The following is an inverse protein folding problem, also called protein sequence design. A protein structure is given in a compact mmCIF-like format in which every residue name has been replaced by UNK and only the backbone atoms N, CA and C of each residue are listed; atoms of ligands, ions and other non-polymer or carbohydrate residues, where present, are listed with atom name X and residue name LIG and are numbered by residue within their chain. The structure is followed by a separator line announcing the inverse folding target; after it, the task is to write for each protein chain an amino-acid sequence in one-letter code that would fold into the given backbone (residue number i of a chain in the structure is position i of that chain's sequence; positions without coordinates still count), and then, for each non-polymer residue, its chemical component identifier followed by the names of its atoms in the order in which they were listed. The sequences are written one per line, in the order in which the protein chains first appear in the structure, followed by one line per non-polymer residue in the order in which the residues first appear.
data_IF_847928442827
#
_entry.id   IF_847928442827
#
_cell.length_a   1.000
_cell.length_b   1.000
_cell.length_c   1.000
_cell.angle_alpha   90.00
_cell.angle_beta   90.00
_cell.angle_gamma   90.00
#
_symmetry.space_group_name_H-M   'P 1'
#
loop_
_entity.id
_entity.type
_entity.pdbx_description
1 polymer ?
#
# COMPACT_ATOMS: atom_id res chain seq x y z
N UNK A 1 19.03 21.16 28.72
CA UNK A 1 20.16 20.63 27.62
C UNK A 1 19.62 19.39 27.44
N UNK A 2 19.48 18.89 25.94
CA UNK A 2 19.57 18.04 25.26
C UNK A 2 20.24 17.34 25.21
N UNK A 3 20.43 15.75 25.91
CA UNK A 3 22.08 14.90 26.29
C UNK A 3 21.71 14.38 24.71
N UNK A 4 23.20 14.19 23.97
CA UNK A 4 22.89 13.88 22.68
C UNK A 4 24.20 13.28 22.87
N UNK A 5 24.35 11.31 21.78
CA UNK A 5 24.96 10.53 21.98
C UNK A 5 25.29 10.54 20.47
N UNK A 6 27.04 10.41 19.75
CA UNK A 6 27.09 10.20 18.34
C UNK A 6 27.38 8.67 18.33
N UNK A 7 26.08 8.35 17.61
CA UNK A 7 25.71 6.82 16.94
C UNK A 7 27.42 6.43 16.36
N UNK A 8 28.44 5.63 16.18
CA UNK A 8 29.36 5.48 15.63
C UNK A 8 28.99 4.85 14.12
N UNK A 9 30.02 5.87 12.92
CA UNK A 9 29.90 5.30 11.63
C UNK A 9 30.30 4.10 11.03
N UNK A 10 29.36 3.35 10.33
CA UNK A 10 29.77 2.10 10.28
C UNK A 10 29.43 1.85 8.52
N UNK A 11 30.22 1.05 7.93
CA UNK A 11 29.48 0.71 6.52
C UNK A 11 28.50 -0.56 6.45
N UNK A 12 27.43 -0.08 5.45
CA UNK A 12 26.43 -1.01 5.52
C UNK A 12 26.54 -1.90 4.13
N UNK A 13 26.30 -3.52 3.89
CA UNK A 13 26.46 -4.06 3.01
C UNK A 13 25.00 -3.46 2.31
N UNK A 14 25.36 -3.67 0.51
CA UNK A 14 24.04 -3.41 -0.33
C UNK A 14 23.05 -4.77 -0.80
N UNK A 15 22.30 -4.84 -0.27
CA UNK A 15 21.55 -6.49 -0.50
C UNK A 15 20.91 -6.70 -1.59
N UNK A 16 20.42 -5.50 -2.77
CA UNK A 16 19.73 -5.27 -3.93
C UNK A 16 19.69 -3.83 -4.20
N UNK A 17 19.35 -4.38 -6.11
CA UNK A 17 19.09 -2.76 -6.64
C UNK A 17 17.66 -3.08 -7.28
N UNK A 18 17.12 -2.12 -7.13
CA UNK A 18 15.84 -2.03 -7.78
C UNK A 18 15.41 -0.84 -8.37
N UNK A 19 14.76 -0.38 -9.29
CA UNK A 19 14.34 0.31 -10.40
C UNK A 19 13.39 1.25 -8.89
N UNK A 20 12.42 0.55 -8.65
CA UNK A 20 11.36 1.46 -7.36
C UNK A 20 11.58 0.89 -6.32
N UNK A 21 11.46 1.34 -4.91
CA UNK A 21 11.45 1.24 -3.41
C UNK A 21 9.83 1.72 -3.49
N UNK A 22 9.42 0.80 -2.73
CA UNK A 22 8.50 1.35 -2.08
C UNK A 22 8.03 1.59 -0.50
N UNK A 23 8.14 2.69 0.26
CA UNK A 23 8.16 2.36 1.43
C UNK A 23 6.93 2.68 1.91
N UNK A 24 6.22 1.46 2.76
CA UNK A 24 4.89 1.59 3.32
C UNK A 24 4.17 0.39 2.77
N UNK A 25 3.63 -0.46 3.06
CA UNK A 25 2.82 -1.54 2.63
C UNK A 25 1.01 -1.86 2.98
N UNK A 26 0.64 -0.01 3.51
CA UNK A 26 -0.36 0.34 3.53
C UNK A 26 -0.96 0.31 1.68
N UNK A 27 -2.25 0.35 1.91
CA UNK A 27 -3.14 0.22 0.35
C UNK A 27 -2.26 1.00 -0.90
N UNK A 28 -1.90 2.61 -0.14
CA UNK A 28 -1.30 3.26 -1.60
C UNK A 28 0.26 2.89 -1.65
N UNK A 29 0.99 2.36 -0.97
CA UNK A 29 1.99 1.29 -0.93
C UNK A 29 1.72 0.01 -1.61
N UNK A 30 0.77 -0.73 -1.49
CA UNK A 30 0.42 -1.89 -2.35
C UNK A 30 -0.28 -1.53 -3.92
N UNK A 31 -0.80 -0.58 -3.60
CA UNK A 31 -1.09 0.35 -5.13
C UNK A 31 -0.20 0.58 -5.95
N UNK A 32 0.95 1.37 -5.51
CA UNK A 32 2.07 1.69 -6.20
C UNK A 32 3.47 0.82 -6.45
N UNK A 33 3.78 0.03 -5.62
CA UNK A 33 4.29 -1.32 -6.01
C UNK A 33 3.88 -2.25 -7.26
N UNK A 34 2.42 -2.68 -6.87
CA UNK A 34 1.67 -3.29 -8.31
C UNK A 34 1.45 -2.55 -9.70
N UNK A 35 1.32 -1.46 -8.75
CA UNK A 35 1.31 -0.38 -10.51
C UNK A 35 3.00 -0.55 -11.18
N UNK A 36 4.01 -0.19 -10.35
CA UNK A 36 5.22 0.24 -11.16
C UNK A 36 5.26 -1.83 -11.35
N UNK A 37 5.55 -2.34 -10.64
CA UNK A 37 5.82 -4.02 -11.66
C UNK A 37 4.80 -4.63 -12.59
N UNK A 38 3.65 -3.84 -12.81
CA UNK A 38 2.78 -3.95 -13.90
C UNK A 38 3.45 -2.98 -15.28
N UNK A 39 4.38 -2.55 -14.92
CA UNK A 39 5.16 -1.46 -15.99
C UNK A 39 6.45 -2.19 -15.86
N UNK A 40 6.65 -3.33 -15.40
CA UNK A 40 8.06 -3.94 -15.42
C UNK A 40 9.61 -3.81 -15.16
N UNK A 41 9.37 -2.31 -13.94
CA UNK A 41 9.99 -2.05 -13.10
C UNK A 41 9.81 -3.07 -12.05
N UNK A 42 11.61 -3.19 -11.65
CA UNK A 42 11.61 -4.18 -10.42
C UNK A 42 11.73 -3.72 -9.40
N UNK A 43 10.69 -4.17 -8.69
CA UNK A 43 10.16 -3.37 -7.20
C UNK A 43 10.59 -3.99 -6.45
N UNK A 44 10.67 -3.01 -5.41
CA UNK A 44 10.42 -3.55 -3.71
C UNK A 44 9.63 -3.27 -2.96
N UNK A 45 9.01 -3.36 -1.96
CA UNK A 45 7.90 -3.17 -0.84
C UNK A 45 8.44 -3.19 0.03
N UNK A 46 8.57 -2.23 1.09
CA UNK A 46 9.16 -2.33 2.31
C UNK A 46 8.03 -2.26 3.19
N UNK A 47 7.81 -2.44 4.43
CA UNK A 47 7.06 -2.48 5.46
C UNK A 47 7.44 -2.59 6.99
N UNK A 48 7.21 -2.08 8.02
CA UNK A 48 7.81 -1.92 9.34
C UNK A 48 7.04 -2.65 9.69
N UNK A 49 5.45 -3.15 9.36
CA UNK A 49 4.87 -4.52 10.24
C UNK A 49 5.03 -5.52 9.27
N UNK A 50 4.48 -6.65 10.09
CA UNK A 50 4.33 -8.03 9.42
C UNK A 50 2.86 -8.38 8.28
N UNK A 51 2.19 -7.21 7.70
CA UNK A 51 1.43 -7.60 7.61
C UNK A 51 0.98 -6.32 6.30
N UNK A 52 0.18 -6.41 5.27
CA UNK A 52 0.13 -5.13 4.15
C UNK A 52 -1.47 -4.78 4.98
N UNK A 53 -1.63 -3.52 4.04
CA UNK A 53 -2.91 -3.06 4.06
C UNK A 53 -3.34 -1.97 5.27
N UNK A 54 -2.16 -1.94 5.80
CA UNK A 54 -2.04 -0.40 7.21
C UNK A 54 -3.59 -0.23 7.62
N UNK A 55 -3.99 0.60 7.54
CA UNK A 55 -5.24 1.24 8.20
C UNK A 55 -6.29 0.35 7.69
N UNK A 56 -6.55 -0.44 6.22
CA UNK A 56 -7.45 -1.10 6.00
C UNK A 56 -7.12 -2.45 6.36
N UNK A 57 -6.36 -2.94 7.25
CA UNK A 57 -6.18 -4.08 8.17
C UNK A 57 -5.55 -4.21 9.19
N UNK A 58 -4.13 -3.85 10.07
CA UNK A 58 -3.97 -3.61 11.18
C UNK A 58 -5.03 -2.60 11.83
N UNK A 59 -4.98 -1.53 11.07
CA UNK A 59 -5.83 0.01 11.38
C UNK A 59 -7.16 -0.48 12.10
N UNK A 60 -8.02 -1.84 11.33
CA UNK A 60 -9.36 -1.85 11.53
C UNK A 60 -10.24 -1.03 10.95
N UNK A 61 -9.60 -0.38 9.76
CA UNK A 61 -10.58 0.56 9.27
C UNK A 61 -11.38 -0.33 8.04
N UNK A 62 -12.07 -1.17 8.07
CA UNK A 62 -12.83 -2.01 7.41
C UNK A 62 -13.76 -2.14 6.15
N UNK A 63 -13.69 -1.17 6.05
CA UNK A 63 -15.14 -0.27 5.47
C UNK A 63 -14.66 0.39 3.97
N UNK A 64 -14.62 0.42 3.06
CA UNK A 64 -14.57 1.16 1.87
C UNK A 64 -15.72 2.10 1.79
N UNK A 65 -15.63 3.54 1.90
CA UNK A 65 -16.54 4.18 1.20
C UNK A 65 -16.95 4.05 -0.14
N UNK A 66 -17.75 4.99 -0.62
CA UNK A 66 -18.16 4.81 -2.28
C UNK A 66 -17.47 5.36 -3.00
N UNK A 67 -17.14 4.99 -4.14
CA UNK A 67 -16.05 5.26 -5.12
C UNK A 67 -16.83 6.79 -6.07
N UNK A 68 -17.41 7.27 -5.08
CA UNK A 68 -18.37 8.52 -5.98
C UNK A 68 -18.35 9.32 -5.69
N UNK A 69 -18.98 10.36 -6.30
CA UNK A 69 -18.56 12.04 -5.69
C UNK A 69 -20.34 12.58 -5.08
N UNK A 70 -20.92 11.37 -4.64
CA UNK A 70 -21.92 11.50 -4.10
C UNK A 70 -23.52 11.72 -4.91
N UNK A 71 -23.00 11.99 -6.00
CA UNK A 71 -24.29 12.32 -6.83
C UNK A 71 -24.27 11.68 -8.14
N UNK A 72 -23.88 10.04 -7.53
CA UNK A 72 -23.67 9.15 -8.58
C UNK A 72 -22.88 8.81 -9.69
N UNK A 73 -21.83 9.59 -9.65
CA UNK A 73 -20.61 9.52 -10.53
C UNK A 73 -19.82 9.00 -9.84
N UNK A 74 -18.68 8.02 -10.39
CA UNK A 74 -17.87 7.24 -10.05
C UNK A 74 -16.61 8.20 -10.22
N UNK A 75 -15.87 8.59 -9.44
CA UNK A 75 -14.26 9.55 -9.21
C UNK A 75 -13.45 8.76 -8.97
N UNK A 76 -13.37 7.74 -8.49
CA UNK A 76 -12.12 7.21 -8.41
C UNK A 76 -12.55 5.22 -8.63
N UNK A 77 -11.87 5.33 -9.37
CA UNK A 77 -10.84 3.90 -10.40
C UNK A 77 -10.18 3.41 -10.33
N UNK A 78 -9.66 2.24 -11.46
CA UNK A 78 -8.35 1.75 -11.95
C UNK A 78 -7.95 0.84 -10.37
N UNK A 79 -6.79 0.87 -10.03
CA UNK A 79 -6.20 0.16 -8.87
C UNK A 79 -6.88 0.72 -7.70
N UNK A 80 -7.79 1.52 -7.47
CA UNK A 80 -8.58 1.90 -6.22
C UNK A 80 -9.96 0.95 -6.22
N UNK A 81 -10.64 0.47 -7.41
CA UNK A 81 -11.73 0.27 -7.58
C UNK A 81 -11.26 -1.88 -7.43
N UNK A 82 -10.68 -1.83 -8.22
CA UNK A 82 -9.44 -2.78 -7.93
C UNK A 82 -9.42 -3.51 -6.40
N UNK A 83 -8.70 -3.15 -5.75
CA UNK A 83 -8.35 -2.87 -4.34
C UNK A 83 -9.95 -3.51 -3.30
N UNK A 84 -10.87 -2.48 -3.90
CA UNK A 84 -12.18 -2.58 -2.99
C UNK A 84 -12.96 -4.01 -3.44
N UNK A 85 -12.49 -4.26 -4.80
CA UNK A 85 -13.17 -5.87 -5.21
C UNK A 85 -12.39 -6.64 -4.71
N UNK A 86 -11.03 -7.19 -4.82
CA UNK A 86 -10.53 -7.90 -4.32
C UNK A 86 -10.35 -8.17 -2.41
N UNK A 87 -10.72 -6.85 -1.37
CA UNK A 87 -11.47 -7.05 -0.46
C UNK A 87 -12.30 -7.44 -0.02
N UNK A 88 -13.37 -7.83 -1.07
CA UNK A 88 -14.81 -8.02 -0.87
C UNK A 88 -14.95 -9.37 -1.43
N UNK A 89 -13.87 -10.17 -1.75
CA UNK A 89 -13.75 -11.65 -2.31
C UNK A 89 -13.40 -12.57 -0.63
N UNK A 90 -13.18 -12.19 0.68
CA UNK A 90 -13.13 -12.97 1.70
C UNK A 90 -14.37 -13.02 2.10
N UNK A 91 -14.54 -13.86 3.09
CA UNK A 91 -15.45 -14.36 4.40
C UNK A 91 -16.05 -12.55 4.91
N UNK A 92 -17.27 -11.94 5.11
CA UNK A 92 -17.39 -10.90 5.17
C UNK A 92 -17.82 -10.70 6.65
N UNK A 93 -17.25 -9.66 7.71
CA UNK A 93 -17.48 -9.55 9.06
C UNK A 93 -18.86 -9.32 9.29
N UNK A 94 -19.66 -9.90 10.12
CA UNK A 94 -21.02 -9.41 10.64
C UNK A 94 -22.07 -9.53 9.99
N UNK A 95 -23.64 -8.79 10.51
CA UNK A 95 -24.62 -8.62 9.79
C UNK A 95 -24.38 -7.20 8.73
N UNK A 96 -23.91 -7.78 7.50
CA UNK A 96 -23.93 -6.60 6.40
C UNK A 96 -25.30 -6.61 5.46
N UNK A 97 -26.13 -5.51 5.39
CA UNK A 97 -27.02 -5.45 5.40
C UNK A 97 -26.96 -5.81 3.63
N UNK A 98 -28.17 -6.18 3.01
CA UNK A 98 -28.00 -6.97 1.70
C UNK A 98 -27.02 -5.93 0.41
N UNK A 99 -27.44 -5.15 0.78
CA UNK A 99 -27.19 -3.82 -0.32
C UNK A 99 -25.92 -3.40 -0.61
N UNK A 100 -24.79 -4.37 0.93
CA UNK A 100 -23.69 -4.36 1.14
C UNK A 100 -22.87 -5.46 0.27
N UNK A 101 -23.63 -6.54 0.13
CA UNK A 101 -23.24 -7.81 -0.35
C UNK A 101 -22.67 -7.74 -1.64
N UNK A 102 -23.50 -7.24 -2.60
CA UNK A 102 -23.24 -7.52 -3.94
C UNK A 102 -23.31 -6.15 -3.99
N UNK A 103 -22.50 -5.66 -5.44
CA UNK A 103 -22.34 -4.46 -6.19
C UNK A 103 -24.12 -4.17 -6.65
N UNK A 104 -24.55 -3.03 -6.28
CA UNK A 104 -25.79 -2.87 -6.60
C UNK A 104 -25.59 -2.72 -8.55
N UNK A 105 -26.81 -3.38 -8.59
CA UNK A 105 -27.01 -3.31 -10.54
C UNK A 105 -26.69 -1.72 -11.41
N UNK A 106 -27.22 -0.67 -10.54
CA UNK A 106 -26.63 0.43 -10.78
C UNK A 106 -25.36 1.11 -11.15
N UNK A 107 -24.95 0.14 -10.07
CA UNK A 107 -23.18 0.13 -10.37
C UNK A 107 -22.08 -0.75 -11.62
N UNK A 108 -23.30 -1.47 -11.92
CA UNK A 108 -22.41 -2.66 -13.04
C UNK A 108 -22.18 -1.82 -14.11
N UNK A 109 -20.97 -2.54 -15.11
CA UNK A 109 -21.20 -2.03 -16.49
C UNK A 109 -22.34 -1.97 -17.34
N UNK A 110 -23.06 -0.48 -17.88
CA UNK A 110 -24.31 -0.45 -18.24
C UNK A 110 -25.71 0.27 -17.15
N UNK A 111 -25.16 0.30 -15.92
CA UNK A 111 -25.89 0.29 -14.93
C UNK A 111 -26.63 1.59 -15.13
N UNK A 112 -27.91 2.63 -14.60
CA UNK A 112 -28.44 3.57 -14.44
C UNK A 112 -27.96 4.53 -13.84
N UNK A 113 -26.73 5.52 -14.46
CA UNK A 113 -26.53 6.94 -13.79
C UNK A 113 -27.42 7.64 -12.71
N UNK A 114 -28.69 7.53 -12.89
CA UNK A 114 -29.41 8.11 -12.07
C UNK A 114 -29.13 7.50 -10.80
N UNK A 115 -30.01 6.32 -10.93
CA UNK A 115 -30.35 5.63 -10.12
C UNK A 115 -28.78 5.36 -8.82
N UNK A 116 -27.67 5.81 -9.31
CA UNK A 116 -26.31 5.61 -8.52
C UNK A 116 -26.28 7.13 -7.11
N UNK A 117 -26.90 7.54 -7.49
CA UNK A 117 -27.24 9.03 -6.72
C UNK A 117 -27.74 8.44 -5.43
N UNK A 118 -28.81 7.77 -5.46
CA UNK A 118 -29.69 7.42 -4.67
C UNK A 118 -29.44 5.80 -3.94
N UNK A 119 -28.44 5.59 -5.06
CA UNK A 119 -28.05 4.05 -4.42
C UNK A 119 -26.51 3.90 -3.72
N UNK A 120 -26.23 4.21 -2.69
CA UNK A 120 -24.63 4.56 -2.44
C UNK A 120 -24.73 2.90 -1.73
N UNK A 121 -23.54 2.67 -1.97
CA UNK A 121 -22.77 1.18 -1.15
C UNK A 121 -21.52 1.67 -0.37
N UNK A 122 -21.60 0.87 0.42
CA UNK A 122 -20.17 0.57 1.59
C UNK A 122 -20.20 -0.40 1.07
N UNK A 123 -18.76 -1.06 1.09
CA UNK A 123 -18.14 -2.44 0.95
C UNK A 123 -17.72 -2.54 2.53
N UNK A 124 -17.79 -3.49 3.22
CA UNK A 124 -16.98 -3.90 4.85
C UNK A 124 -16.72 -5.31 4.31
N UNK A 125 -15.08 -5.47 4.76
CA UNK A 125 -14.67 -6.86 4.44
C UNK A 125 -14.10 -7.33 5.65
N UNK A 126 -13.13 -8.48 5.41
CA UNK A 126 -12.83 -8.87 6.46
C UNK A 126 -11.27 -8.26 6.39
N UNK A 127 -10.22 -7.83 7.52
CA UNK A 127 -9.43 -7.55 6.90
C UNK A 127 -8.45 -8.79 6.97
N UNK A 128 -7.97 -9.99 8.01
CA UNK A 128 -7.49 -11.26 7.91
C UNK A 128 -7.49 -11.53 6.18
N UNK A 129 -8.55 -11.73 5.38
CA UNK A 129 -8.78 -12.15 4.46
C UNK A 129 -7.95 -11.27 3.46
N UNK A 130 -8.12 -9.95 3.61
CA UNK A 130 -7.85 -9.17 2.69
C UNK A 130 -6.20 -9.16 2.80
N UNK A 131 -5.66 -9.09 3.97
CA UNK A 131 -4.35 -9.16 4.08
C UNK A 131 -3.48 -10.62 3.09
N UNK A 132 -4.55 -11.31 3.44
CA UNK A 132 -3.92 -12.44 2.24
C UNK A 132 -4.17 -12.20 0.88
N UNK A 133 -5.07 -11.79 0.81
CA UNK A 133 -5.84 -11.33 -0.94
C UNK A 133 -4.13 -10.26 -1.44
N UNK A 134 -4.19 -9.49 -0.54
CA UNK A 134 -2.63 -8.25 -0.62
C UNK A 134 -1.71 -8.47 -0.85
N UNK A 135 -1.37 -9.67 0.09
CA UNK A 135 0.04 -10.41 -0.11
C UNK A 135 0.21 -11.33 -1.79
N UNK A 136 -0.92 -11.99 -1.66
CA UNK A 136 -0.97 -12.75 -3.16
C UNK A 136 -1.00 -12.27 -4.16
N UNK A 137 -1.77 -10.58 -4.11
CA UNK A 137 -1.46 -9.95 -5.56
C UNK A 137 -0.19 -9.32 -5.60
N UNK A 138 0.76 -8.68 -4.57
CA UNK A 138 1.79 -8.01 -4.65
C UNK A 138 3.04 -9.75 -5.13
N UNK A 139 2.54 -10.43 -4.47
CA UNK A 139 3.72 -11.43 -4.88
C UNK A 139 3.56 -12.40 -6.30
N UNK A 140 2.50 -12.06 -6.55
CA UNK A 140 2.01 -12.23 -7.96
C UNK A 140 2.44 -11.56 -9.15
N UNK A 141 2.56 -10.13 -8.57
CA UNK A 141 3.14 -9.49 -9.63
C UNK A 141 4.22 -8.76 -9.53
N UNK A 142 4.96 -9.94 -8.79
CA UNK A 142 6.67 -10.14 -8.81
C UNK A 142 7.62 -9.28 -8.20
N UNK A 143 5.90 -8.20 -7.25
CA UNK A 143 6.79 -7.36 -6.39
C UNK A 143 7.80 -8.23 -5.09
N UNK A 144 9.17 -7.89 -4.85
CA UNK A 144 9.98 -8.42 -3.96
C UNK A 144 8.98 -7.87 -2.27
N UNK A 145 8.39 -8.58 -1.71
CA UNK A 145 7.87 -7.99 -0.48
C UNK A 145 9.30 -8.13 0.73
N UNK A 146 9.50 -7.52 1.81
CA UNK A 146 10.11 -7.46 2.57
C UNK A 146 9.28 -6.69 3.74
N UNK A 147 8.98 -7.82 4.52
CA UNK A 147 8.19 -7.61 6.03
C UNK A 147 9.25 -7.12 7.34
N UNK A 148 8.89 -6.66 8.58
CA UNK A 148 9.42 -6.10 9.39
C UNK A 148 10.37 -5.42 8.90
N UNK A 149 10.70 -4.81 8.09
CA UNK A 149 11.64 -4.06 7.60
C UNK A 149 11.37 -2.05 7.63
N UNK A 150 12.28 -1.25 8.48
CA UNK A 150 11.76 -0.54 8.89
C UNK A 150 13.09 1.07 7.90
N UNK A 151 12.65 1.95 7.47
CA UNK A 151 12.86 2.79 6.32
C UNK A 151 13.64 3.72 7.98
N UNK A 152 14.94 3.86 7.81
CA UNK A 152 16.37 4.28 9.05
C UNK A 152 16.99 6.04 8.22
N UNK A 153 16.60 5.50 7.30
CA UNK A 153 17.65 7.05 6.52
C UNK A 153 17.66 6.48 5.35
N UNK A 154 18.14 7.80 4.41
CA UNK A 154 18.84 7.45 2.91
C UNK A 154 20.08 8.17 2.55
N UNK A 155 20.16 7.56 1.40
CA UNK A 155 21.94 8.18 0.71
C UNK A 155 21.15 9.21 -0.56
N UNK A 156 21.82 10.45 -0.58
CA UNK A 156 21.48 10.94 -1.72
C UNK A 156 22.85 10.70 -2.80
N UNK A 157 22.90 10.72 -4.29
CA UNK A 157 23.95 11.05 -4.94
C UNK A 157 23.51 12.11 -6.47
N UNK A 158 24.22 13.06 -6.78
CA UNK A 158 23.83 13.88 -7.58
C UNK A 158 22.49 14.44 -7.56
N UNK A 159 22.25 14.75 -6.73
CA UNK A 159 20.91 15.40 -6.19
C UNK A 159 19.50 14.61 -5.89
N UNK A 160 19.77 13.02 -5.96
CA UNK A 160 18.83 11.85 -6.18
C UNK A 160 19.17 11.11 -5.06
N UNK A 161 17.95 10.19 -4.53
CA UNK A 161 18.10 9.46 -3.70
C UNK A 161 18.46 8.39 -4.64
N UNK A 162 20.09 7.76 -4.02
CA UNK A 162 20.70 6.59 -4.16
C UNK A 162 20.18 5.34 -3.71
N UNK A 163 20.08 5.37 -2.41
CA UNK A 163 19.99 4.31 -1.37
C UNK A 163 19.06 4.61 -0.32
N UNK A 164 17.89 3.71 0.38
CA UNK A 164 17.65 3.61 1.13
C UNK A 164 18.47 2.96 2.40
N UNK A 165 18.21 3.37 3.63
CA UNK A 165 19.37 2.66 4.63
C UNK A 165 17.64 1.55 5.43
N UNK A 166 17.74 0.22 5.36
CA UNK A 166 16.75 0.06 6.20
C UNK A 166 17.86 -1.17 7.13
N UNK A 167 16.92 -1.18 8.27
CA UNK A 167 16.75 -2.65 9.57
C UNK A 167 15.66 -3.20 9.60
N UNK A 168 16.14 -4.72 9.94
CA UNK A 168 15.15 -5.30 9.99
C UNK A 168 15.96 -6.62 11.28
N UNK A 169 15.16 -8.08 11.60
CA UNK A 169 15.73 -8.58 12.79
C UNK A 169 17.32 -9.37 12.08
N UNK A 170 17.99 -9.22 10.01
CA UNK A 170 19.20 -10.04 9.99
C UNK A 170 19.83 -8.37 9.88
N UNK A 171 19.62 -7.14 10.56
CA UNK A 171 20.62 -6.38 10.60
C UNK A 171 19.70 -5.10 9.68
N UNK A 172 21.55 -3.91 10.01
CA UNK A 172 21.00 -2.73 9.07
C UNK A 172 21.93 -2.93 7.90
N UNK A 173 20.96 -2.26 6.56
CA UNK A 173 21.71 -2.49 5.59
C UNK A 173 20.77 -1.65 4.05
N UNK A 174 21.89 -1.96 3.01
CA UNK A 174 21.03 -0.49 1.96
C UNK A 174 20.40 -0.89 1.01
N UNK A 175 19.18 -0.94 0.46
CA UNK A 175 19.17 -1.11 -0.85
C UNK A 175 19.06 -0.12 -2.20
N UNK A 176 20.01 -0.24 -2.89
CA UNK A 176 20.37 0.50 -4.10
C UNK A 176 18.87 0.94 -5.05
N UNK A 177 18.07 2.08 -5.33
CA UNK A 177 16.84 2.29 -5.94
C UNK A 177 17.41 3.37 -6.80
N UNK A 178 16.43 3.26 -7.88
CA UNK A 178 16.40 4.38 -9.52
C UNK A 178 15.31 5.28 -8.98
N UNK A 179 14.14 4.83 -8.41
CA UNK A 179 13.40 5.94 -7.48
C UNK A 179 12.53 5.37 -6.04
N UNK A 180 12.00 6.34 -5.37
CA UNK A 180 11.41 5.95 -4.30
C UNK A 180 10.01 6.84 -3.85
N UNK A 181 8.86 5.65 -3.54
CA UNK A 181 8.02 6.22 -3.39
C UNK A 181 8.15 6.15 -1.83
N UNK A 182 7.52 7.13 -1.28
CA UNK A 182 6.79 7.55 0.27
C UNK A 182 5.39 6.64 0.39
N UNK A 183 5.16 6.20 0.63
CA UNK A 183 4.16 5.08 1.16
C UNK A 183 3.99 5.13 2.59
N UNK A 184 4.80 5.57 3.87
CA UNK A 184 4.86 5.50 5.01
C UNK A 184 3.51 6.10 5.93
N UNK A 185 2.55 7.18 5.33
CA UNK A 185 1.38 7.27 6.15
C UNK A 185 2.27 8.95 6.18
N UNK A 186 3.26 9.11 7.25
CA UNK A 186 3.75 10.22 7.81
C UNK A 186 4.88 11.04 7.38
N UNK A 187 5.16 10.78 5.48
CA UNK A 187 6.58 11.28 4.72
C UNK A 187 7.36 11.13 5.49
N UNK A 188 7.87 9.87 6.22
CA UNK A 188 8.93 9.64 6.78
C UNK A 188 10.74 9.67 5.73
N UNK A 189 10.05 9.41 4.53
CA UNK A 189 11.17 9.25 3.45
C UNK A 189 11.63 10.58 2.94
N UNK A 190 10.34 11.61 2.65
CA UNK A 190 10.06 12.51 2.28
C UNK A 190 10.69 13.53 2.96
N UNK A 191 10.69 13.38 4.40
CA UNK A 191 11.06 14.77 5.14
C UNK A 191 12.97 14.52 5.47
N UNK A 192 13.18 13.40 5.30
CA UNK A 192 14.55 13.20 5.69
C UNK A 192 15.31 13.54 3.86
N UNK A 193 14.81 13.17 2.88
CA UNK A 193 15.52 13.48 1.25
C UNK A 193 15.55 15.15 1.22
#
# INVERSE_FOLDING_TARGET
MSMSILEPSRELPVQGAFDVIVAGGGIAGVTAAVAAARNSAKVCLLDKQSALGGLATLGNVTTWLPLCDGMGRQVIGGMGEELLKLSATGPRRGRTPACFRDIPPCWLPGGDVKERANTRYLTEFNPASYILALEKLVVDSGVRLMYDTRFCALRREAGRVSHLIVENKSGRFALACGAVVDATGDADVCFLA
#
